data_IF_779621948617
#
_entry.id   IF_779621948617
#
_cell.length_a   1.000
_cell.length_b   1.000
_cell.length_c   1.000
_cell.angle_alpha   90.00
_cell.angle_beta   90.00
_cell.angle_gamma   90.00
#
_symmetry.space_group_name_H-M   'P 1'
#
loop_
_entity.id
_entity.type
_entity.pdbx_description
1 polymer ?
#
# COMPACT_ATOMS: atom_id res chain seq x y z
N UNK A 1 -3.36 -26.92 -4.62
CA UNK A 1 -4.14 -25.35 -5.33
C UNK A 1 -3.70 -24.69 -4.61
N UNK A 2 -3.32 -23.74 -5.60
CA UNK A 2 -2.81 -22.74 -4.79
C UNK A 2 -3.79 -22.04 -4.01
N UNK A 3 -3.52 -20.71 -3.16
CA UNK A 3 -4.37 -20.37 -1.88
C UNK A 3 -4.89 -19.46 -2.85
N UNK A 4 -6.08 -19.11 -2.99
CA UNK A 4 -6.79 -17.89 -3.88
C UNK A 4 -6.36 -16.56 -3.12
N UNK A 5 -6.04 -15.43 -3.82
CA UNK A 5 -5.39 -14.26 -3.21
C UNK A 5 -6.92 -13.20 -3.20
N UNK A 6 -8.13 -13.46 -4.08
CA UNK A 6 -9.69 -12.81 -3.24
C UNK A 6 -10.33 -13.40 -2.86
N UNK A 7 -10.74 -13.36 -2.05
CA UNK A 7 -12.50 -13.80 -1.34
C UNK A 7 -12.99 -12.30 -1.12
N UNK A 8 -14.30 -13.01 -1.54
CA UNK A 8 -15.54 -11.87 -0.88
C UNK A 8 -15.72 -11.31 0.54
N UNK A 9 -14.47 -11.79 1.32
CA UNK A 9 -14.99 -11.39 2.48
C UNK A 9 -13.64 -10.98 2.86
N UNK A 10 -12.29 -10.81 2.00
CA UNK A 10 -10.83 -10.65 2.01
C UNK A 10 -10.41 -9.23 2.12
N UNK A 11 -9.55 -8.93 1.84
CA UNK A 11 -9.13 -7.36 1.64
C UNK A 11 -9.84 -6.46 0.96
N UNK A 12 -10.49 -6.91 0.11
CA UNK A 12 -11.40 -5.80 -0.82
C UNK A 12 -12.79 -6.30 -0.72
N UNK A 13 -13.10 -6.67 0.51
CA UNK A 13 -14.55 -6.84 1.23
C UNK A 13 -15.66 -5.44 0.98
N UNK A 14 -14.73 -4.23 0.90
CA UNK A 14 -15.83 -2.83 0.76
C UNK A 14 -16.29 -3.29 -0.89
N UNK A 15 -15.51 -3.81 -1.82
CA UNK A 15 -15.61 -3.60 -3.20
C UNK A 15 -16.29 -4.50 -2.81
N UNK A 16 -16.23 -6.00 -2.75
CA UNK A 16 -17.25 -6.74 -2.87
C UNK A 16 -18.67 -6.40 -1.89
N UNK A 17 -18.75 -5.83 -0.96
CA UNK A 17 -19.95 -5.64 -0.67
C UNK A 17 -20.69 -4.19 -1.58
N UNK A 18 -19.90 -4.11 -1.91
CA UNK A 18 -20.94 -3.02 -3.29
C UNK A 18 -21.50 -3.55 -4.45
N UNK A 19 -20.11 -4.59 -4.88
CA UNK A 19 -20.63 -5.19 -5.92
C UNK A 19 -22.03 -6.66 -5.66
N UNK A 20 -22.28 -7.05 -4.19
CA UNK A 20 -23.49 -7.72 -3.78
C UNK A 20 -24.24 -6.72 -3.51
N UNK A 21 -24.35 -5.58 -3.72
CA UNK A 21 -25.45 -4.29 -3.44
C UNK A 21 -25.93 -3.99 -4.31
N UNK A 22 -24.92 -4.22 -5.50
CA UNK A 22 -25.85 -4.22 -6.96
C UNK A 22 -25.89 -4.80 -7.86
N UNK A 23 -25.26 -6.33 -7.67
CA UNK A 23 -26.01 -7.36 -8.43
C UNK A 23 -25.63 -8.91 -8.02
N UNK A 24 -25.95 -8.69 -6.77
CA UNK A 24 -26.30 -9.89 -5.70
C UNK A 24 -24.75 -10.51 -5.99
N UNK A 25 -25.08 -11.76 -4.68
CA UNK A 25 -23.91 -12.44 -4.47
C UNK A 25 -23.48 -13.66 -5.38
N UNK A 26 -24.01 -13.90 -6.40
CA UNK A 26 -23.88 -14.66 -7.53
C UNK A 26 -22.80 -13.85 -8.31
N UNK A 27 -22.93 -12.40 -8.89
CA UNK A 27 -22.12 -11.57 -9.55
C UNK A 27 -20.87 -11.60 -8.99
N UNK A 28 -21.14 -11.31 -7.53
CA UNK A 28 -19.53 -10.97 -6.32
C UNK A 28 -18.87 -11.91 -6.65
N UNK A 29 -19.03 -13.37 -6.41
CA UNK A 29 -18.43 -14.47 -6.58
C UNK A 29 -17.69 -14.85 -8.03
N UNK A 30 -18.42 -14.73 -8.88
CA UNK A 30 -18.56 -14.74 -10.43
C UNK A 30 -17.24 -13.58 -10.49
N UNK A 31 -17.30 -12.30 -9.95
CA UNK A 31 -15.86 -11.69 -10.33
C UNK A 31 -15.21 -11.89 -9.40
N UNK A 32 -15.39 -12.42 -8.40
CA UNK A 32 -14.12 -12.81 -7.49
C UNK A 32 -12.94 -14.26 -8.43
N UNK A 33 -13.83 -14.96 -9.12
CA UNK A 33 -13.49 -15.90 -9.24
C UNK A 33 -12.01 -15.73 -10.69
N UNK A 34 -12.75 -14.36 -11.62
CA UNK A 34 -12.40 -13.89 -12.74
C UNK A 34 -10.92 -13.45 -12.28
N UNK A 35 -11.33 -12.69 -11.37
CA UNK A 35 -10.07 -11.63 -10.56
C UNK A 35 -9.08 -12.49 -9.98
N UNK A 36 -9.23 -14.03 -9.68
CA UNK A 36 -8.39 -14.40 -9.22
C UNK A 36 -7.73 -15.24 -10.26
N UNK A 37 -8.36 -15.29 -11.82
CA UNK A 37 -7.64 -16.33 -13.10
C UNK A 37 -6.92 -14.88 -13.90
N UNK A 38 -7.21 -13.97 -13.58
CA UNK A 38 -6.41 -12.63 -14.25
C UNK A 38 -5.36 -12.65 -13.60
N UNK A 39 -5.15 -12.42 -11.72
CA UNK A 39 -4.29 -12.13 -10.98
C UNK A 39 -3.13 -13.48 -11.44
N UNK A 40 -3.58 -14.82 -11.48
CA UNK A 40 -2.84 -16.11 -12.04
C UNK A 40 -1.91 -15.75 -13.12
N UNK A 41 -2.87 -14.91 -14.10
CA UNK A 41 -2.24 -14.78 -15.34
C UNK A 41 -0.74 -14.01 -15.51
N UNK A 42 -1.76 -12.86 -15.01
CA UNK A 42 -0.57 -11.40 -14.32
C UNK A 42 0.81 -11.71 -14.35
N UNK A 43 0.49 -12.47 -12.41
CA UNK A 43 1.75 -12.58 -11.90
C UNK A 43 2.99 -13.66 -12.47
N UNK A 44 2.71 -14.76 -13.33
CA UNK A 44 2.97 -15.95 -13.91
C UNK A 44 3.58 -15.29 -15.48
N UNK A 45 3.35 -13.70 -15.84
CA UNK A 45 3.96 -13.26 -17.09
C UNK A 45 5.75 -12.84 -16.65
N UNK A 46 6.02 -12.28 -17.73
CA UNK A 46 7.66 -12.44 -18.18
C UNK A 46 8.44 -11.46 -16.92
N UNK A 47 8.05 -11.32 -15.86
CA UNK A 47 9.19 -11.23 -14.56
C UNK A 47 9.82 -12.51 -13.89
N UNK A 48 10.11 -13.61 -14.27
CA UNK A 48 10.40 -14.26 -13.97
C UNK A 48 12.20 -14.20 -13.03
N UNK A 49 12.38 -13.49 -13.54
CA UNK A 49 14.20 -13.31 -12.83
C UNK A 49 13.71 -12.05 -11.93
N UNK A 50 13.15 -11.39 -11.17
CA UNK A 50 12.99 -10.96 -10.31
C UNK A 50 13.58 -11.57 -9.09
N UNK A 51 14.29 -10.53 -8.12
CA UNK A 51 14.69 -11.81 -6.71
C UNK A 51 13.55 -11.24 -6.18
N UNK A 52 13.45 -12.04 -4.53
CA UNK A 52 12.12 -12.25 -4.34
C UNK A 52 11.52 -10.80 -3.38
N UNK A 53 12.59 -9.75 -3.26
CA UNK A 53 12.04 -8.85 -2.66
C UNK A 53 10.89 -7.83 -3.72
N UNK A 54 11.95 -7.80 -5.59
CA UNK A 54 11.06 -6.87 -6.35
C UNK A 54 9.86 -7.82 -6.73
N UNK A 55 9.66 -9.13 -6.54
CA UNK A 55 8.51 -10.13 -6.73
C UNK A 55 7.73 -9.87 -6.17
N UNK A 56 7.61 -9.73 -4.50
CA UNK A 56 7.26 -9.00 -4.37
C UNK A 56 6.29 -7.78 -3.99
N UNK A 57 6.70 -7.00 -4.69
CA UNK A 57 6.42 -5.70 -5.12
C UNK A 57 5.56 -6.25 -6.57
N UNK A 58 5.75 -6.87 -7.45
CA UNK A 58 4.68 -7.13 -8.83
C UNK A 58 3.82 -7.55 -8.49
N UNK A 59 3.73 -8.86 -7.44
CA UNK A 59 2.85 -9.60 -6.61
C UNK A 59 1.60 -8.45 -6.57
N UNK A 60 1.84 -7.67 -5.74
CA UNK A 60 0.95 -6.40 -5.19
C UNK A 60 0.04 -5.60 -6.32
N UNK A 61 1.21 -5.16 -7.31
CA UNK A 61 0.61 -4.69 -8.80
C UNK A 61 0.01 -5.34 -9.19
N UNK A 62 0.07 -6.38 -9.41
CA UNK A 62 -0.68 -7.86 -10.30
C UNK A 62 -2.17 -7.70 -9.26
N UNK A 63 -1.96 -8.03 -8.48
CA UNK A 63 -3.19 -8.24 -7.51
C UNK A 63 -4.29 -6.88 -7.54
N UNK A 64 -3.46 -5.33 -7.77
CA UNK A 64 -4.23 -4.69 -7.74
C UNK A 64 -5.00 -4.48 -9.33
N UNK A 65 -4.13 -4.84 -10.27
CA UNK A 65 -4.27 -4.53 -11.50
C UNK A 65 -5.25 -5.51 -12.17
N UNK A 66 -5.42 -7.05 -11.42
CA UNK A 66 -6.29 -7.97 -11.63
C UNK A 66 -7.78 -7.76 -10.99
N UNK A 67 -7.78 -7.38 -9.85
CA UNK A 67 -8.84 -6.82 -9.58
C UNK A 67 -10.02 -5.66 -10.00
N UNK A 68 -8.99 -5.00 -10.65
CA UNK A 68 -9.33 -3.13 -11.14
C UNK A 68 -9.57 -3.80 -12.41
N UNK A 69 -8.91 -4.27 -13.23
CA UNK A 69 -9.41 -4.66 -14.83
C UNK A 69 -10.19 -5.86 -14.88
N UNK A 70 -10.74 -6.76 -13.97
CA UNK A 70 -12.36 -7.51 -13.79
C UNK A 70 -13.06 -6.51 -13.54
N UNK A 71 -12.81 -5.74 -12.19
CA UNK A 71 -14.36 -5.43 -12.00
C UNK A 71 -14.63 -3.77 -12.73
N UNK A 72 -13.87 -3.34 -13.57
CA UNK A 72 -13.92 -2.57 -14.50
C UNK A 72 -14.69 -2.77 -15.63
N UNK A 73 -14.53 -3.96 -16.24
CA UNK A 73 -15.56 -4.58 -17.00
C UNK A 73 -16.81 -4.05 -16.98
N UNK A 74 -17.67 -4.54 -15.52
CA UNK A 74 -19.15 -4.45 -14.89
C UNK A 74 -19.19 -3.27 -14.16
N UNK A 75 -18.49 -2.37 -14.00
CA UNK A 75 -18.22 -0.83 -13.08
C UNK A 75 -17.43 -0.41 -13.47
N UNK A 76 -17.58 0.55 -14.35
CA UNK A 76 -16.16 1.01 -14.81
C UNK A 76 -15.53 2.48 -13.88
N UNK A 77 -17.26 3.15 -13.66
CA UNK A 77 -17.14 4.08 -13.19
C UNK A 77 -17.23 4.27 -11.64
N UNK A 78 -17.21 3.15 -11.57
CA UNK A 78 -17.04 2.93 -9.43
C UNK A 78 -15.91 2.28 -9.31
N UNK A 79 -15.05 1.34 -9.91
CA UNK A 79 -13.95 0.53 -9.66
C UNK A 79 -13.22 0.98 -8.61
N UNK A 80 -12.75 2.40 -9.29
CA UNK A 80 -11.37 2.98 -8.53
C UNK A 80 -11.90 4.03 -7.19
N UNK A 81 -13.11 4.10 -7.24
CA UNK A 81 -13.78 4.45 -5.83
C UNK A 81 -13.56 3.19 -5.03
N UNK A 82 -14.29 2.36 -5.28
CA UNK A 82 -14.13 1.02 -4.39
C UNK A 82 -13.21 0.62 -3.89
N UNK A 83 -12.02 0.22 -4.98
CA UNK A 83 -10.65 0.12 -4.93
C UNK A 83 -10.22 0.96 -3.51
N UNK A 84 -10.21 2.17 -3.71
CA UNK A 84 -9.69 2.87 -2.56
C UNK A 84 -10.02 2.80 -1.50
N UNK A 85 -11.70 2.56 -1.07
CA UNK A 85 -12.31 2.45 0.25
C UNK A 85 -11.38 1.22 0.65
N UNK A 86 -11.48 0.52 -0.40
CA UNK A 86 -10.82 -0.80 0.30
C UNK A 86 -9.75 -0.78 1.12
N UNK A 87 -8.58 0.13 0.49
CA UNK A 87 -7.43 0.51 0.78
C UNK A 87 -7.20 1.36 2.35
N UNK A 88 -8.21 2.28 1.83
CA UNK A 88 -8.45 2.73 3.27
C UNK A 88 -8.65 2.40 4.61
N UNK A 89 -9.91 1.50 4.60
CA UNK A 89 -10.09 0.06 5.52
C UNK A 89 -9.07 0.11 5.49
N UNK A 90 -7.88 -0.62 4.77
CA UNK A 90 -6.74 -1.62 5.16
C UNK A 90 -6.15 -0.58 5.88
N UNK A 91 -5.52 0.18 5.60
CA UNK A 91 -4.39 1.55 6.15
C UNK A 91 -4.94 1.91 7.47
N UNK A 92 -6.23 1.91 7.71
CA UNK A 92 -6.83 2.61 8.93
C UNK A 92 -6.97 1.17 9.98
N UNK A 93 -6.72 0.15 9.27
CA UNK A 93 -6.45 -1.48 10.53
C UNK A 93 -4.78 -1.47 10.60
N UNK A 94 -4.16 -1.47 9.71
CA UNK A 94 -2.63 -1.28 10.12
C UNK A 94 -2.60 -0.11 11.20
N UNK A 95 -3.06 0.77 10.62
CA UNK A 95 -2.64 1.79 11.81
C UNK A 95 -3.58 1.79 13.21
N UNK A 96 -3.97 1.37 13.39
CA UNK A 96 -4.64 0.46 14.46
C UNK A 96 -4.28 -0.66 15.11
N UNK A 97 -3.31 -1.22 14.36
CA UNK A 97 -2.60 -2.04 14.85
C UNK A 97 -1.51 -1.91 15.44
N UNK A 98 -0.86 -1.01 14.53
CA UNK A 98 0.39 -0.38 14.66
C UNK A 98 0.46 0.34 16.31
N UNK A 99 -0.37 1.15 16.57
CA UNK A 99 -0.88 1.72 17.31
C UNK A 99 -0.96 0.86 18.71
N UNK A 100 -1.85 0.13 18.78
CA UNK A 100 -1.71 -1.18 19.58
C UNK A 100 -0.50 -1.41 20.26
N UNK A 101 0.71 -2.06 19.35
CA UNK A 101 1.56 -2.41 19.43
C UNK A 101 2.51 -1.30 20.13
N UNK A 102 1.90 0.10 19.43
CA UNK A 102 3.45 1.18 20.17
C UNK A 102 3.08 0.93 21.68
N UNK A 103 1.74 0.67 22.15
CA UNK A 103 1.44 0.72 23.66
C UNK A 103 2.78 0.22 24.38
N UNK A 104 3.40 -1.13 24.28
CA UNK A 104 4.50 -2.08 25.04
C UNK A 104 5.22 -1.13 25.10
N UNK A 105 5.90 -1.15 26.52
CA UNK A 105 7.36 -0.16 26.63
C UNK A 105 8.48 -0.78 25.74
N UNK A 106 8.80 0.43 25.18
CA UNK A 106 10.27 0.26 24.19
C UNK A 106 9.61 0.42 22.96
N UNK A 107 8.66 0.03 22.34
CA UNK A 107 8.27 0.16 21.08
C UNK A 107 8.34 1.56 20.10
N UNK A 108 7.71 2.54 20.89
CA UNK A 108 8.00 3.57 20.34
C UNK A 108 9.46 4.39 19.75
N UNK A 109 10.32 3.73 20.67
CA UNK A 109 11.78 4.06 20.46
C UNK A 109 12.38 3.24 19.31
N UNK A 110 11.96 1.77 19.09
CA UNK A 110 11.91 1.26 18.06
C UNK A 110 11.35 1.03 16.87
N UNK A 111 10.19 2.10 16.71
CA UNK A 111 9.72 2.45 15.35
C UNK A 111 10.42 2.75 13.93
N UNK A 112 11.34 3.95 14.56
CA UNK A 112 11.78 4.64 13.76
C UNK A 112 13.20 3.90 13.01
N UNK A 113 14.23 3.57 14.01
CA UNK A 113 14.75 2.33 13.81
C UNK A 113 14.25 1.57 12.89
N UNK A 114 13.25 0.56 12.66
CA UNK A 114 12.79 -0.50 12.08
C UNK A 114 12.22 0.29 10.76
N UNK A 115 11.43 1.37 11.31
CA UNK A 115 10.90 2.14 9.82
C UNK A 115 12.04 1.87 8.89
N UNK A 116 13.35 2.73 8.96
CA UNK A 116 14.63 2.85 8.97
C UNK A 116 15.06 1.69 7.63
N UNK A 117 15.26 0.67 8.55
CA UNK A 117 15.17 -0.77 8.31
C UNK A 117 14.70 -0.87 6.77
N UNK A 118 13.06 -1.13 7.25
CA UNK A 118 12.11 -1.54 6.26
C UNK A 118 12.08 -0.39 4.73
N UNK A 119 12.69 0.50 5.10
CA UNK A 119 12.92 1.44 4.25
C UNK A 119 14.56 1.32 2.89
N UNK A 120 15.34 0.75 4.17
CA UNK A 120 16.35 0.44 2.97
C UNK A 120 16.47 -1.39 2.69
N UNK A 121 15.79 -2.27 3.36
CA UNK A 121 15.35 -3.17 2.75
C UNK A 121 14.42 -3.74 1.43
N UNK A 122 13.52 -3.18 1.96
CA UNK A 122 12.13 -3.62 0.77
C UNK A 122 11.51 -2.58 -0.30
N UNK A 123 12.23 -1.44 0.10
CA UNK A 123 12.19 0.20 -0.87
C UNK A 123 13.20 0.30 -1.32
N UNK A 124 14.57 -0.19 -1.28
CA UNK A 124 16.01 0.03 -1.92
C UNK A 124 16.14 -0.50 -3.29
N UNK A 125 17.21 -0.71 -3.62
CA UNK A 125 17.94 -1.44 -5.04
C UNK A 125 16.84 -2.53 -4.90
N UNK A 126 17.01 -3.86 -4.01
CA UNK A 126 16.75 -4.83 -4.66
C UNK A 126 15.30 -5.14 -5.26
N UNK A 127 14.65 -4.25 -4.07
CA UNK A 127 12.88 -4.13 -4.77
C UNK A 127 12.68 -2.96 -5.98
N UNK A 128 13.46 -2.60 -6.98
CA UNK A 128 13.60 -1.68 -7.91
C UNK A 128 13.34 -0.16 -7.34
N UNK A 129 13.42 0.01 -6.55
CA UNK A 129 13.55 1.61 -5.51
C UNK A 129 14.86 2.35 -5.78
N UNK A 130 14.74 3.55 -6.18
CA UNK A 130 15.64 4.31 -5.76
C UNK A 130 15.78 5.33 -4.87
N UNK A 131 16.40 5.14 -3.67
CA UNK A 131 15.99 5.98 -2.46
C UNK A 131 17.24 6.63 -1.89
N UNK A 132 17.22 7.58 -1.27
CA UNK A 132 17.99 8.53 -0.35
C UNK A 132 17.52 9.00 0.40
N UNK A 133 18.53 8.47 1.69
CA UNK A 133 17.74 9.00 2.90
C UNK A 133 19.18 10.54 2.92
N UNK A 134 18.22 11.54 3.72
CA UNK A 134 18.39 12.40 4.44
C UNK A 134 18.72 12.81 5.70
N UNK A 135 18.10 13.16 6.85
CA UNK A 135 18.26 13.17 8.34
C UNK A 135 17.71 11.99 8.69
N UNK A 136 18.73 11.69 9.73
CA UNK A 136 18.00 9.90 10.58
C UNK A 136 18.82 10.61 11.59
N UNK A 137 17.55 10.47 12.73
CA UNK A 137 17.75 11.00 14.17
C UNK A 137 17.30 9.83 14.75
N UNK A 138 16.86 9.93 16.27
CA UNK A 138 16.06 9.00 16.78
C UNK A 138 15.08 9.82 16.95
N UNK A 139 14.81 10.96 16.68
CA UNK A 139 13.02 11.41 16.18
C UNK A 139 12.91 11.27 15.31
N UNK A 140 13.95 11.37 13.99
CA UNK A 140 12.72 11.79 12.66
C UNK A 140 14.15 10.97 11.83
N UNK A 141 12.79 10.51 11.15
CA UNK A 141 13.62 10.30 9.74
C UNK A 141 13.03 9.93 8.42
N UNK A 142 13.88 10.67 7.41
CA UNK A 142 13.61 11.00 6.14
C UNK A 142 14.20 10.45 5.06
N UNK A 143 13.58 10.42 3.85
CA UNK A 143 14.47 10.03 3.02
C UNK A 143 13.25 9.84 1.83
N UNK A 144 14.02 9.93 0.48
CA UNK A 144 13.01 10.54 -0.66
C UNK A 144 12.99 9.20 -1.43
N UNK A 145 12.30 8.74 -2.05
CA UNK A 145 12.14 7.97 -3.12
C UNK A 145 12.05 8.54 -4.49
N UNK A 146 13.26 8.36 -5.30
CA UNK A 146 13.60 8.85 -6.41
C UNK A 146 12.66 8.10 -7.81
N UNK A 147 12.74 7.10 -7.45
CA UNK A 147 12.39 5.69 -8.74
C UNK A 147 11.24 4.76 -7.60
N UNK A 148 10.62 4.42 -8.40
CA UNK A 148 9.67 3.97 -7.55
C UNK A 148 9.08 2.57 -8.88
N UNK A 149 9.03 1.55 -8.56
CA UNK A 149 8.70 0.18 -9.28
C UNK A 149 7.39 -0.11 -9.38
N UNK A 150 6.27 0.29 -8.13
CA UNK A 150 5.10 0.22 -8.67
C UNK A 150 4.88 1.55 -9.59
N UNK A 151 5.45 2.62 -9.85
CA UNK A 151 5.04 3.29 -10.97
C UNK A 151 5.02 3.02 -11.98
N UNK A 152 6.45 2.17 -12.35
CA UNK A 152 6.58 1.13 -13.95
C UNK A 152 5.95 0.13 -13.97
N UNK A 153 5.67 -0.63 -12.55
CA UNK A 153 4.84 -1.51 -12.81
C UNK A 153 3.33 -1.47 -13.24
N UNK A 154 2.63 -0.27 -13.08
CA UNK A 154 1.22 0.31 -13.15
C UNK A 154 1.26 0.55 -14.70
N UNK A 155 2.65 1.30 -14.83
CA UNK A 155 2.00 1.42 -16.47
C UNK A 155 2.63 0.03 -17.16
N UNK A 156 3.24 -0.95 -17.02
CA UNK A 156 3.08 -2.10 -17.46
C UNK A 156 2.22 -2.93 -18.15
N UNK A 157 1.55 -2.65 -16.65
CA UNK A 157 -0.25 -3.26 -16.16
C UNK A 157 -1.21 -2.50 -16.97
N UNK A 158 -0.99 -1.96 -17.89
CA UNK A 158 -1.70 -0.41 -18.56
C UNK A 158 -3.08 -0.35 -16.93
N UNK A 159 -2.94 -0.14 -15.94
CA UNK A 159 -3.41 1.03 -14.98
C UNK A 159 -2.77 1.77 -14.45
N UNK A 160 -1.95 2.93 -14.69
CA UNK A 160 -1.84 3.89 -14.08
C UNK A 160 -2.25 4.45 -13.29
N UNK A 161 -3.46 4.88 -13.59
CA UNK A 161 -4.38 5.41 -12.46
C UNK A 161 -4.48 4.77 -10.99
N UNK A 162 -4.00 3.55 -10.74
CA UNK A 162 -3.83 2.84 -9.76
C UNK A 162 -2.67 3.16 -8.52
N UNK A 163 -1.41 4.14 -9.62
CA UNK A 163 -0.09 4.29 -8.88
C UNK A 163 -0.36 5.31 -7.64
N UNK A 164 -1.07 6.52 -7.93
CA UNK A 164 -1.78 6.82 -6.33
C UNK A 164 -2.18 6.41 -5.21
N UNK A 165 -3.16 5.28 -5.67
CA UNK A 165 -3.48 4.34 -4.52
C UNK A 165 -2.68 4.01 -3.37
N UNK A 166 -1.27 3.33 -4.19
CA UNK A 166 -0.10 2.89 -3.38
C UNK A 166 0.40 3.88 -2.40
N UNK A 167 0.44 5.46 -2.75
CA UNK A 167 0.74 6.44 -1.53
C UNK A 167 -0.34 6.21 -1.00
N UNK A 168 -1.05 6.63 -1.29
CA UNK A 168 -2.67 7.07 -0.32
C UNK A 168 -2.51 5.64 0.73
N UNK A 169 -2.30 4.60 0.94
CA UNK A 169 -1.84 3.57 1.63
C UNK A 169 -1.15 3.42 2.80
N UNK A 170 0.05 4.25 2.23
CA UNK A 170 0.61 4.57 3.35
C UNK A 170 0.34 6.00 4.36
N UNK A 171 -0.39 7.13 3.67
CA UNK A 171 -1.01 8.07 4.00
C UNK A 171 -2.14 7.30 5.21
N UNK A 172 -2.64 6.64 4.85
CA UNK A 172 -4.04 5.75 5.66
C UNK A 172 -2.84 5.35 6.77
N UNK A 173 -2.45 4.79 7.00
CA UNK A 173 -1.58 3.50 7.81
C UNK A 173 -0.38 4.05 8.36
N UNK A 174 0.27 5.13 8.22
CA UNK A 174 1.51 5.98 8.82
C UNK A 174 0.41 7.74 9.20
N UNK A 175 -0.23 8.14 8.63
CA UNK A 175 -0.64 9.68 8.79
C UNK A 175 -1.88 9.47 10.00
N UNK A 176 -2.21 8.44 10.49
CA UNK A 176 -2.93 7.87 11.21
C UNK A 176 -2.63 7.44 12.60
N UNK A 177 -0.84 7.28 12.75
CA UNK A 177 0.00 7.09 14.09
C UNK A 177 -0.52 7.90 15.09
N UNK A 178 -0.44 7.77 15.84
CA UNK A 178 -0.70 8.04 17.34
C UNK A 178 0.45 8.73 18.29
N UNK A 179 1.61 8.82 18.18
CA UNK A 179 3.34 8.79 18.78
C UNK A 179 3.92 9.56 17.61
N UNK A 180 3.14 9.50 16.34
CA UNK A 180 4.40 9.89 15.29
C UNK A 180 3.42 10.66 14.51
N UNK A 181 4.41 11.50 13.48
CA UNK A 181 3.48 12.21 12.13
C UNK A 181 4.24 12.14 11.13
N UNK A 182 3.61 11.72 10.10
CA UNK A 182 4.14 11.11 8.73
C UNK A 182 3.34 12.93 7.60
N UNK A 183 4.55 12.54 7.32
CA UNK A 183 4.51 14.05 6.13
C UNK A 183 4.78 13.46 5.37
N UNK A 184 4.61 14.00 4.02
CA UNK A 184 4.67 13.86 2.45
C UNK A 184 4.39 14.70 1.58
N UNK A 185 4.91 15.33 0.83
CA UNK A 185 4.54 16.75 0.10
C UNK A 185 4.54 16.40 -1.33
N UNK A 186 5.18 15.44 -1.80
CA UNK A 186 4.37 15.34 -3.30
C UNK A 186 5.20 13.64 -3.29
N UNK A 187 4.54 12.74 -4.66
CA UNK A 187 4.76 11.29 -4.57
C UNK A 187 4.89 11.58 -6.50
N UNK A 188 5.87 10.39 -7.18
CA UNK A 188 6.27 9.94 -8.20
C UNK A 188 4.78 9.84 -9.31
N UNK A 189 3.81 9.20 -8.71
CA UNK A 189 2.44 8.74 -8.63
C UNK A 189 1.57 9.82 -8.95
N UNK A 190 1.81 11.14 -9.02
CA UNK A 190 0.82 12.21 -9.16
C UNK A 190 1.92 13.24 -9.76
N UNK A 191 2.76 13.18 -10.49
CA UNK A 191 4.10 13.67 -11.34
C UNK A 191 4.97 14.65 -10.74
N UNK A 192 4.95 14.08 -9.28
CA UNK A 192 5.84 14.77 -8.63
C UNK A 192 7.76 14.71 -8.91
N UNK A 193 8.31 14.96 -8.36
CA UNK A 193 10.09 14.56 -9.20
C UNK A 193 10.50 13.43 -7.78
N UNK A 194 9.96 13.66 -7.02
CA UNK A 194 10.04 12.45 -5.30
C UNK A 194 9.09 12.00 -4.63
N UNK A 195 9.23 11.01 -4.04
CA UNK A 195 7.99 10.73 -2.88
C UNK A 195 8.98 11.36 -1.48
N UNK A 196 8.77 12.48 -0.75
CA UNK A 196 9.42 12.91 0.23
C UNK A 196 9.01 12.46 1.24
N UNK A 197 9.12 11.49 2.12
CA UNK A 197 8.91 10.67 3.25
C UNK A 197 9.81 11.49 4.46
N UNK A 198 9.09 12.03 5.32
CA UNK A 198 9.53 12.21 6.48
C UNK A 198 8.70 11.68 8.08
N UNK A 199 9.10 10.94 8.35
CA UNK A 199 8.87 10.69 10.25
C UNK A 199 9.03 10.97 11.19
N UNK A 200 8.45 11.41 12.22
CA UNK A 200 8.66 12.61 12.81
C UNK A 200 7.86 11.88 14.17
N UNK A 201 8.62 11.05 15.34
CA UNK A 201 8.46 11.04 16.74
C UNK A 201 7.46 12.45 17.61
N UNK A 202 6.05 12.30 17.65
CA UNK A 202 5.52 13.61 18.49
C UNK A 202 6.75 13.82 20.10
N UNK A 203 6.69 15.24 20.33
CA UNK A 203 7.01 15.60 21.19
C UNK A 203 5.71 15.02 22.32
N UNK A 204 5.95 14.70 23.53
CA UNK A 204 5.59 14.02 24.63
C UNK A 204 5.21 15.36 25.35
N UNK A 205 3.86 15.88 25.05
CA UNK A 205 3.33 17.29 25.48
C UNK A 205 3.60 16.60 27.20
N UNK A 206 4.64 17.46 27.84
CA UNK A 206 4.75 16.93 29.40
C UNK A 206 3.88 17.66 30.21
N UNK A 207 2.42 17.51 30.43
CA UNK A 207 2.17 18.40 31.08
C UNK A 207 2.52 19.72 32.26
N UNK A 208 2.12 20.96 31.64
CA UNK A 208 2.85 21.39 32.99
C UNK A 208 1.37 21.45 33.67
N UNK A 209 1.57 20.77 34.73
CA UNK A 209 1.13 20.96 35.97
C UNK A 209 1.27 21.93 36.61
N UNK A 210 0.11 22.99 36.59
CA UNK A 210 0.33 24.58 37.64
C UNK A 210 -0.45 24.39 38.41
#
# INVERSE_FOLDING_TARGET
>A
MAKAVFTTDGSYKPLFDHIKKAGGADLAEKICAESNAAYERLVNSDHTNLNNTAKMHWKQCCERAAIYTTVRKYYPESVLEWINESLEKFGLNAAAALNRIMRFPGMKALFLPIMRSMAKSMFGSKGGFRNQFGLVTKQEVHFDILECPYCKYMKELDCPELGPGFCKSDEYSYGNLRDFTFERTQTLAIGGEKCDFCMRRNSSIVGKTT
#
